data_IF_605294154946
#
_entry.id   IF_605294154946
#
_cell.length_a   1.000
_cell.length_b   1.000
_cell.length_c   1.000
_cell.angle_alpha   90.00
_cell.angle_beta   90.00
_cell.angle_gamma   90.00
#
_symmetry.space_group_name_H-M   'P 1'
#
loop_
_entity.id
_entity.type
_entity.pdbx_description
1 polymer ?
#
# COMPACT_ATOMS: atom_id res chain seq x y z
N UNK A 1 15.69 -3.71 -0.93
CA UNK A 1 14.77 -4.00 -0.27
C UNK A 1 14.08 -5.61 0.06
N UNK A 2 13.65 -6.53 0.92
CA UNK A 2 13.08 -7.70 0.72
C UNK A 2 12.43 -7.68 -0.61
N UNK A 3 11.87 -8.48 -1.28
CA UNK A 3 10.90 -8.84 -2.49
C UNK A 3 9.85 -8.73 -1.99
N UNK A 4 9.62 -9.03 -0.13
CA UNK A 4 8.02 -9.82 0.11
C UNK A 4 8.38 -9.28 1.96
N UNK A 5 7.54 -9.06 2.39
CA UNK A 5 7.25 -8.88 3.77
C UNK A 5 6.93 -10.12 4.03
N UNK A 6 7.60 -11.20 5.04
CA UNK A 6 6.69 -12.06 5.96
C UNK A 6 5.91 -11.59 7.31
N UNK A 7 4.42 -11.94 7.19
CA UNK A 7 3.89 -11.16 8.20
C UNK A 7 3.33 -12.32 9.48
N UNK A 8 3.79 -13.81 9.22
CA UNK A 8 3.69 -14.63 10.02
C UNK A 8 4.31 -15.83 9.58
N UNK A 9 4.55 -16.90 10.25
CA UNK A 9 5.15 -18.34 10.20
C UNK A 9 3.88 -19.07 10.07
N UNK A 10 2.68 -19.01 10.16
CA UNK A 10 1.51 -19.38 9.93
C UNK A 10 0.62 -18.87 9.04
N UNK A 11 -0.54 -20.00 8.21
CA UNK A 11 -1.71 -19.29 7.35
C UNK A 11 -2.67 -18.67 8.70
N UNK A 12 -2.83 -17.69 8.25
CA UNK A 12 -3.91 -16.50 8.85
C UNK A 12 -4.71 -15.62 8.16
N UNK A 13 -5.88 -15.46 8.32
CA UNK A 13 -6.58 -14.31 7.66
C UNK A 13 -5.80 -12.99 8.44
N UNK A 14 -5.57 -11.92 7.51
CA UNK A 14 -4.88 -10.52 7.80
C UNK A 14 -5.97 -9.85 7.43
N UNK A 15 -6.73 -8.79 7.98
CA UNK A 15 -7.09 -7.20 8.21
C UNK A 15 -5.99 -6.28 7.84
N UNK A 16 -6.38 -5.73 6.43
CA UNK A 16 -5.27 -4.99 5.83
C UNK A 16 -5.99 -3.77 5.93
N UNK A 17 -5.10 -2.40 6.03
CA UNK A 17 -5.82 -0.98 6.18
C UNK A 17 -4.38 -0.29 5.25
N UNK A 18 -4.93 0.07 3.83
CA UNK A 18 -3.41 0.95 2.68
C UNK A 18 -4.56 2.74 3.10
N UNK A 19 -3.31 3.39 3.49
CA UNK A 19 -3.84 4.64 3.06
C UNK A 19 -2.89 5.40 2.35
N UNK A 20 -3.22 5.94 0.91
CA UNK A 20 -2.74 6.50 0.07
C UNK A 20 -2.12 8.16 0.73
N UNK A 21 -1.39 8.51 0.46
CA UNK A 21 -0.83 10.05 -0.11
C UNK A 21 -0.71 10.32 -1.32
N UNK A 22 -0.45 11.63 -1.97
CA UNK A 22 -0.35 11.84 -3.44
C UNK A 22 -1.32 11.57 -4.45
N UNK A 23 -2.41 10.50 -4.34
CA UNK A 23 -3.51 10.84 -5.19
C UNK A 23 -3.55 11.96 -5.79
N UNK A 24 -4.36 12.61 -5.17
CA UNK A 24 -4.95 14.05 -5.42
C UNK A 24 -3.78 14.54 -6.73
N UNK A 25 -2.57 14.38 -6.17
CA UNK A 25 -1.32 15.25 -7.18
C UNK A 25 -1.19 14.23 -8.30
N UNK A 26 -1.02 12.66 -8.48
CA UNK A 26 -1.19 12.08 -9.23
C UNK A 26 -2.37 12.30 -10.16
N UNK A 27 -3.48 13.21 -9.92
CA UNK A 27 -4.23 13.19 -10.72
C UNK A 27 -4.51 14.46 -11.52
N UNK A 28 -3.67 15.40 -10.93
CA UNK A 28 -2.98 16.20 -11.49
C UNK A 28 -1.99 16.42 -12.30
N UNK A 29 -1.37 15.72 -12.32
CA UNK A 29 0.36 15.47 -13.37
C UNK A 29 -0.32 14.32 -14.21
N UNK A 30 -1.41 13.47 -13.94
CA UNK A 30 -1.88 12.35 -14.61
C UNK A 30 -2.30 13.31 -16.31
N UNK A 31 -2.81 14.29 -16.29
CA UNK A 31 -2.60 15.08 -17.70
C UNK A 31 -1.70 15.58 -18.62
N UNK A 32 -0.62 15.57 -17.86
CA UNK A 32 0.71 15.73 -18.20
C UNK A 32 1.81 14.45 -19.10
N UNK A 33 0.97 13.58 -18.36
CA UNK A 33 2.23 12.36 -18.47
C UNK A 33 1.95 11.20 -17.31
N UNK A 34 2.69 10.22 -17.33
CA UNK A 34 2.51 8.82 -16.13
C UNK A 34 3.21 9.53 -15.23
N UNK A 35 2.74 9.81 -13.68
CA UNK A 35 3.84 10.43 -12.61
C UNK A 35 3.99 9.15 -12.23
N UNK A 36 5.32 9.34 -12.03
CA UNK A 36 6.31 8.38 -10.84
C UNK A 36 6.70 8.63 -9.75
N UNK A 37 6.60 7.79 -8.77
CA UNK A 37 7.04 7.69 -7.86
C UNK A 37 6.26 9.03 -6.62
N UNK A 38 4.69 9.53 -7.14
CA UNK A 38 4.24 10.62 -6.44
C UNK A 38 3.28 9.82 -5.39
N UNK A 39 2.34 8.66 -5.45
CA UNK A 39 1.87 8.24 -4.14
C UNK A 39 3.23 7.14 -3.53
N UNK A 40 2.50 7.54 -2.18
CA UNK A 40 2.98 7.23 -1.84
C UNK A 40 1.53 6.39 -0.54
N UNK A 41 2.14 4.75 -0.30
CA UNK A 41 1.26 4.18 0.80
C UNK A 41 1.58 3.99 1.81
N UNK A 42 1.27 3.72 2.55
CA UNK A 42 1.27 3.17 3.91
C UNK A 42 0.23 2.02 4.51
N UNK A 43 0.84 0.96 4.50
CA UNK A 43 -0.15 -0.43 4.60
C UNK A 43 0.22 -0.83 5.86
N UNK A 44 -1.24 -1.08 6.68
CA UNK A 44 -1.22 -1.61 8.07
C UNK A 44 -1.72 -3.05 8.29
N UNK A 45 -0.89 -4.21 8.87
CA UNK A 45 -1.28 -5.67 8.54
C UNK A 45 -1.96 -5.90 10.47
N UNK A 46 -2.49 -6.71 10.55
CA UNK A 46 -3.55 -7.46 11.92
C UNK A 46 -3.93 -8.51 11.79
N UNK A 47 -3.79 -9.74 12.60
CA UNK A 47 -3.92 -10.70 12.72
C UNK A 47 -5.97 -10.53 12.79
N UNK A 48 -6.57 -11.27 12.25
CA UNK A 48 -8.14 -11.75 11.99
C UNK A 48 -8.32 -13.07 12.71
N UNK A 49 -8.68 -12.59 13.97
CA UNK A 49 -9.22 -13.34 15.00
C UNK A 49 -10.00 -14.14 15.02
N UNK A 50 -10.73 -14.34 13.33
CA UNK A 50 -12.42 -14.35 13.15
C UNK A 50 -11.91 -16.50 13.06
#
# INVERSE_FOLDING_TARGET
>A
MPAYVQLSDHSAGWRVRAHCRGRDEVRRLAREGVPEGVERYLVQFWPDDT
#
